data_IF_936453630107
#
_entry.id   IF_936453630107
#
_cell.length_a   1.000
_cell.length_b   1.000
_cell.length_c   1.000
_cell.angle_alpha   90.00
_cell.angle_beta   90.00
_cell.angle_gamma   90.00
#
_symmetry.space_group_name_H-M   'P 1'
#
loop_
_entity.id
_entity.type
_entity.pdbx_description
1 polymer ?
#
# COMPACT_ATOMS: atom_id res chain seq x y z
N UNK A 1 19.62 -20.22 -12.27
CA UNK A 1 19.89 -19.76 -10.54
C UNK A 1 18.28 -19.05 -10.79
N UNK A 2 17.56 -19.61 -10.07
CA UNK A 2 16.13 -18.96 -9.82
C UNK A 2 15.89 -17.92 -8.93
N UNK A 3 15.53 -16.80 -9.38
CA UNK A 3 15.43 -15.83 -8.27
C UNK A 3 14.61 -15.59 -7.61
N UNK A 4 14.64 -15.48 -6.59
CA UNK A 4 13.74 -15.23 -5.15
C UNK A 4 12.12 -14.31 -5.92
N UNK A 5 11.67 -13.98 -6.92
CA UNK A 5 11.07 -13.56 -7.74
C UNK A 5 10.04 -14.38 -7.88
N UNK A 6 10.73 -15.47 -8.47
CA UNK A 6 9.50 -16.54 -9.02
C UNK A 6 8.29 -17.46 -7.34
N UNK A 7 8.15 -16.47 -6.22
CA UNK A 7 6.94 -16.72 -5.60
C UNK A 7 6.68 -15.34 -5.45
N UNK A 8 5.32 -15.42 -6.56
CA UNK A 8 3.72 -14.37 -6.40
C UNK A 8 3.52 -13.62 -5.32
N UNK A 9 3.11 -14.58 -3.91
CA UNK A 9 2.81 -14.18 -3.25
C UNK A 9 3.92 -13.50 -1.99
N UNK A 10 5.23 -13.78 -2.14
CA UNK A 10 6.04 -12.70 -1.63
C UNK A 10 6.24 -11.57 -2.18
N UNK A 11 6.27 -11.25 -3.75
CA UNK A 11 6.45 -10.44 -4.07
C UNK A 11 4.88 -9.77 -4.07
N UNK A 12 3.91 -10.23 -3.73
CA UNK A 12 2.33 -9.53 -3.36
C UNK A 12 2.80 -8.81 -1.81
N UNK A 13 2.98 -10.04 -1.07
CA UNK A 13 3.52 -9.19 0.34
C UNK A 13 4.26 -8.00 0.71
N UNK A 14 5.44 -7.94 -0.21
CA UNK A 14 6.60 -7.00 -0.31
C UNK A 14 6.06 -5.76 -0.65
N UNK A 15 5.14 -5.31 -2.12
CA UNK A 15 4.89 -4.31 -2.36
C UNK A 15 3.18 -4.18 -1.58
N UNK A 16 2.43 -5.07 -1.31
CA UNK A 16 1.31 -4.55 -0.41
C UNK A 16 2.09 -3.74 1.00
N UNK A 17 2.98 -4.46 1.44
CA UNK A 17 3.83 -4.22 2.88
C UNK A 17 4.62 -2.55 2.62
N UNK A 18 4.82 -2.43 1.36
CA UNK A 18 5.64 -1.11 1.33
C UNK A 18 4.52 0.41 0.93
N UNK A 19 3.18 -0.27 0.56
CA UNK A 19 2.01 0.35 0.15
C UNK A 19 1.29 0.52 1.65
N UNK A 20 1.43 -0.53 2.48
CA UNK A 20 0.97 -0.11 3.74
C UNK A 20 1.77 1.03 4.45
N UNK A 21 2.99 1.14 4.64
CA UNK A 21 3.96 1.95 5.64
C UNK A 21 3.97 3.57 4.80
N UNK A 22 2.94 3.35 3.26
CA UNK A 22 2.91 5.07 3.51
C UNK A 22 2.20 6.26 4.03
N UNK A 23 1.14 5.82 4.50
CA UNK A 23 0.22 6.57 5.42
C UNK A 23 1.15 6.53 6.51
N UNK A 24 1.72 6.11 7.51
CA UNK A 24 2.60 5.94 8.79
C UNK A 24 3.66 7.05 8.24
N UNK A 25 4.49 6.48 7.15
CA UNK A 25 5.83 7.43 7.13
C UNK A 25 5.07 9.15 7.20
N UNK A 26 4.11 9.17 6.13
CA UNK A 26 3.57 10.68 5.87
C UNK A 26 3.14 11.43 7.21
N UNK A 27 2.62 10.16 7.85
CA UNK A 27 1.99 10.89 8.96
C UNK A 27 2.96 11.52 10.29
N UNK A 28 4.35 10.66 10.62
CA UNK A 28 5.45 10.79 11.01
C UNK A 28 6.37 11.52 10.64
N UNK A 29 6.40 12.03 9.44
CA UNK A 29 7.08 13.28 8.58
C UNK A 29 6.14 14.60 8.87
N UNK A 30 4.83 14.60 8.83
CA UNK A 30 4.09 15.67 8.91
C UNK A 30 4.75 16.52 10.40
N UNK A 31 4.65 15.35 11.51
CA UNK A 31 4.99 15.90 12.39
C UNK A 31 6.08 16.22 13.08
N UNK A 32 7.17 16.77 12.19
CA UNK A 32 8.19 17.04 12.55
C UNK A 32 8.80 17.80 10.91
N UNK A 33 9.70 18.88 11.28
CA UNK A 33 10.10 19.44 9.93
C UNK A 33 10.37 18.91 8.45
N UNK A 34 10.35 20.07 7.76
CA UNK A 34 10.72 19.35 6.24
C UNK A 34 12.24 18.87 5.96
N UNK A 35 12.68 18.61 6.56
CA UNK A 35 14.09 18.11 6.67
C UNK A 35 13.82 16.83 7.58
N UNK A 36 13.22 16.53 8.11
CA UNK A 36 12.86 14.87 8.72
C UNK A 36 13.61 14.27 7.93
N UNK A 37 14.28 13.19 8.40
CA UNK A 37 13.99 11.77 8.04
C UNK A 37 13.48 10.08 8.69
N UNK A 38 12.68 9.57 8.14
CA UNK A 38 12.03 8.71 9.16
C UNK A 38 12.98 7.37 9.11
N UNK A 39 13.44 6.90 10.36
CA UNK A 39 13.65 6.02 10.64
C UNK A 39 13.25 4.92 10.00
N UNK A 40 13.73 3.63 9.21
CA UNK A 40 13.49 2.78 8.41
C UNK A 40 12.62 1.75 9.35
N UNK A 41 11.75 1.29 9.26
CA UNK A 41 10.85 -0.03 10.17
C UNK A 41 11.44 -1.17 9.97
N UNK A 42 11.34 -1.77 10.85
CA UNK A 42 12.03 -3.26 10.47
C UNK A 42 11.43 -3.90 9.47
N UNK A 43 10.38 -4.21 9.34
CA UNK A 43 9.77 -4.75 8.34
C UNK A 43 9.99 -3.89 6.86
N UNK A 44 10.63 -2.92 6.43
CA UNK A 44 10.94 -2.40 5.34
C UNK A 44 12.57 -2.25 5.57
N UNK A 45 13.48 -3.36 6.42
CA UNK A 45 14.67 -3.13 5.92
C UNK A 45 15.25 -3.59 4.80
N UNK A 46 14.77 -4.62 4.41
CA UNK A 46 14.71 -5.11 2.88
C UNK A 46 14.57 -4.22 1.79
N UNK A 47 13.73 -3.19 1.73
CA UNK A 47 13.28 -2.24 1.05
C UNK A 47 14.26 -1.08 0.33
N UNK A 48 15.86 -1.09 0.67
CA UNK A 48 16.70 0.44 0.28
C UNK A 48 15.82 1.12 -0.34
N UNK A 49 16.31 2.54 -0.01
CA UNK A 49 15.55 3.24 -0.36
C UNK A 49 14.15 3.83 -0.61
N UNK A 50 13.39 3.06 -0.28
CA UNK A 50 12.03 3.25 -0.16
C UNK A 50 11.75 4.46 0.49
N UNK A 51 12.53 4.25 1.74
CA UNK A 51 11.62 5.18 2.96
C UNK A 51 12.12 6.29 2.50
N UNK A 52 13.66 6.69 2.20
CA UNK A 52 14.46 7.85 1.80
C UNK A 52 13.41 8.59 0.43
N UNK A 53 13.38 7.64 -0.41
CA UNK A 53 12.30 8.37 -1.40
C UNK A 53 10.79 8.89 -1.23
N UNK A 54 10.39 8.12 -0.09
CA UNK A 54 8.98 8.58 0.23
C UNK A 54 8.88 9.48 1.50
N UNK A 55 9.92 10.16 2.00
CA UNK A 55 10.93 11.81 2.57
C UNK A 55 10.95 12.33 1.72
N UNK A 56 11.67 12.11 0.70
CA UNK A 56 11.91 13.11 -1.02
C UNK A 56 10.95 13.58 -0.91
N UNK A 57 9.98 12.67 -1.43
CA UNK A 57 8.50 12.88 -1.82
C UNK A 57 7.56 13.99 -0.98
N UNK A 58 7.60 13.72 0.25
CA UNK A 58 6.93 14.25 1.27
C UNK A 58 7.09 15.59 1.29
N UNK A 59 9.02 15.78 1.16
CA UNK A 59 9.45 16.83 1.52
C UNK A 59 9.28 18.17 0.47
N UNK A 60 9.10 17.29 -0.95
CA UNK A 60 9.13 18.24 -2.04
C UNK A 60 7.74 18.54 -2.42
N UNK A 61 6.54 18.13 -2.18
CA UNK A 61 5.41 18.32 -1.25
C UNK A 61 4.73 19.36 -0.74
N UNK A 62 5.39 19.39 0.54
CA UNK A 62 5.86 20.28 1.64
C UNK A 62 6.15 21.92 0.70
N UNK A 63 7.71 21.66 0.32
CA UNK A 63 8.19 22.70 -0.66
C UNK A 63 7.40 23.54 -1.48
N UNK A 64 6.53 22.67 -2.48
CA UNK A 64 5.51 23.61 -3.02
C UNK A 64 4.34 23.92 -2.87
N UNK A 65 3.45 23.52 -1.38
CA UNK A 65 3.05 24.38 -0.70
C UNK A 65 3.44 25.07 0.51
N UNK A 66 4.20 25.27 0.31
CA UNK A 66 4.84 26.48 1.39
C UNK A 66 4.80 25.97 2.72
N UNK A 67 4.68 24.53 2.89
CA UNK A 67 5.01 23.91 3.83
C UNK A 67 6.26 23.76 4.86
N UNK A 68 6.93 24.48 5.09
CA UNK A 68 8.27 23.78 5.78
C UNK A 68 8.26 23.66 7.31
N UNK A 69 7.59 24.26 7.93
CA UNK A 69 7.21 23.94 9.55
C UNK A 69 6.69 23.21 9.90
N UNK A 70 7.21 22.24 10.99
CA UNK A 70 6.50 21.13 11.63
C UNK A 70 4.55 21.57 11.94
N UNK A 71 3.70 20.41 11.57
CA UNK A 71 2.08 20.47 11.83
C UNK A 71 2.13 20.26 13.43
N UNK A 72 1.18 21.47 13.85
CA UNK A 72 1.37 21.62 15.29
C UNK A 72 0.54 19.84 15.53
N UNK A 73 1.40 19.53 16.99
CA UNK A 73 0.66 18.13 17.57
C UNK A 73 -0.64 18.25 17.74
N UNK A 74 -1.63 16.86 17.54
CA UNK A 74 -3.17 17.13 17.40
C UNK A 74 -4.14 17.37 18.66
N UNK A 75 -3.15 16.93 19.80
CA UNK A 75 -3.31 17.36 21.54
C UNK A 75 -3.68 18.71 22.01
N UNK A 76 -2.60 19.78 21.44
CA UNK A 76 -2.72 20.82 21.90
C UNK A 76 -3.52 22.26 21.41
N UNK A 77 -3.90 21.75 20.05
CA UNK A 77 -4.44 22.88 19.17
C UNK A 77 -5.64 23.30 18.57
N UNK A 78 -6.34 24.06 18.07
CA UNK A 78 -7.13 24.79 17.75
C UNK A 78 -7.79 23.85 16.43
N UNK A 79 -9.05 23.92 16.61
CA UNK A 79 -9.61 22.55 15.11
C UNK A 79 -8.98 23.02 14.06
N UNK A 80 -9.03 24.35 13.69
CA UNK A 80 -8.67 24.92 12.30
C UNK A 80 -7.27 24.31 12.15
N UNK A 81 -6.68 24.34 12.84
CA UNK A 81 -5.18 23.31 13.03
C UNK A 81 -4.88 22.19 12.42
N UNK A 82 -5.71 21.16 13.26
CA UNK A 82 -6.48 19.86 13.02
C UNK A 82 -7.03 19.56 11.70
N UNK A 83 -7.57 20.45 10.82
CA UNK A 83 -8.48 20.57 9.73
C UNK A 83 -7.42 20.28 8.77
N UNK A 84 -6.39 20.92 8.88
CA UNK A 84 -5.56 21.88 7.60
C UNK A 84 -4.34 20.78 8.42
N UNK A 85 -3.40 19.71 8.91
CA UNK A 85 -3.12 18.55 8.96
C UNK A 85 -3.75 17.39 8.08
N UNK A 86 -5.07 17.21 8.41
CA UNK A 86 -5.32 16.08 8.18
C UNK A 86 -5.82 16.11 6.23
N UNK A 87 -6.51 17.73 6.03
CA UNK A 87 -5.89 17.67 4.51
C UNK A 87 -4.82 17.69 4.20
N UNK A 88 -3.51 18.06 4.27
CA UNK A 88 -2.51 17.63 3.98
C UNK A 88 -2.30 16.01 4.22
N UNK A 89 -2.34 15.69 4.94
CA UNK A 89 -2.31 14.27 4.78
C UNK A 89 -3.21 13.47 3.81
N UNK A 90 -4.53 13.84 3.82
CA UNK A 90 -5.00 13.04 2.98
C UNK A 90 -4.26 13.53 1.32
N UNK A 91 -4.69 14.62 1.15
CA UNK A 91 -3.58 15.35 -0.37
C UNK A 91 -2.76 14.62 -0.37
N UNK A 92 -1.02 14.24 0.48
CA UNK A 92 -0.17 13.92 0.51
C UNK A 92 -0.32 12.47 0.19
N UNK A 93 -0.86 11.62 0.96
CA UNK A 93 -1.58 9.85 1.03
C UNK A 93 -1.85 9.67 -0.42
N UNK A 94 -2.88 10.55 -0.85
CA UNK A 94 -2.81 10.16 -2.24
C UNK A 94 -2.41 10.42 -3.44
N UNK A 95 -1.47 11.34 -3.84
CA UNK A 95 -0.35 11.67 -3.82
C UNK A 95 0.78 10.46 -3.90
N UNK A 96 1.17 10.11 -3.07
CA UNK A 96 2.61 9.15 -2.84
C UNK A 96 1.65 7.94 -2.97
N UNK A 97 0.38 7.26 -2.80
CA UNK A 97 -0.25 6.54 -3.22
C UNK A 97 -0.05 6.80 -4.55
N UNK A 98 -0.45 7.07 -4.92
CA UNK A 98 -1.19 6.99 -6.56
C UNK A 98 0.35 6.73 -7.58
N UNK A 99 1.69 7.63 -7.22
CA UNK A 99 2.58 7.59 -7.62
C UNK A 99 3.80 6.34 -7.56
N UNK A 100 3.61 5.90 -6.02
CA UNK A 100 3.84 4.42 -5.79
C UNK A 100 2.89 3.54 -6.88
N UNK A 101 1.98 3.35 -7.06
CA UNK A 101 0.83 2.18 -7.40
C UNK A 101 1.29 2.43 -9.43
N UNK A 102 1.22 3.38 -9.67
CA UNK A 102 1.96 4.00 -10.87
C UNK A 102 3.00 3.61 -11.21
N UNK A 103 4.12 4.12 -10.19
CA UNK A 103 5.59 3.36 -10.81
C UNK A 103 5.64 1.45 -10.63
N UNK A 104 5.11 0.95 -9.28
CA UNK A 104 5.24 -0.29 -9.52
C UNK A 104 4.17 -1.18 -10.57
N UNK A 105 2.99 -0.48 -11.40
CA UNK A 105 2.32 -0.86 -12.46
C UNK A 105 3.44 -0.54 -13.86
N UNK A 106 4.18 0.44 -13.94
CA UNK A 106 5.50 0.49 -14.89
C UNK A 106 6.26 -0.29 -14.58
N UNK A 107 7.05 -0.40 -13.89
CA UNK A 107 8.53 -1.29 -13.69
C UNK A 107 7.88 -2.40 -13.95
N UNK A 108 6.72 -3.38 -13.46
CA UNK A 108 6.23 -4.59 -13.02
C UNK A 108 5.26 -4.96 -14.56
N UNK A 109 5.01 -4.46 -15.20
CA UNK A 109 3.47 -4.60 -15.96
C UNK A 109 3.56 -6.09 -16.48
N UNK A 110 5.02 -6.01 -17.40
CA UNK A 110 5.35 -7.25 -18.51
C UNK A 110 5.39 -8.79 -17.07
N UNK A 111 6.23 -8.42 -15.94
CA UNK A 111 5.69 -9.63 -15.27
C UNK A 111 4.39 -10.25 -14.88
N UNK A 112 3.70 -9.39 -14.35
CA UNK A 112 2.43 -9.07 -13.92
C UNK A 112 1.53 -10.31 -15.22
N UNK A 113 1.91 -9.32 -16.11
CA UNK A 113 1.01 -10.31 -17.78
C UNK A 113 1.51 -11.33 -18.01
N UNK A 114 3.35 -12.03 -17.57
CA UNK A 114 3.42 -13.19 -17.63
C UNK A 114 2.95 -14.08 -16.69
N UNK A 115 2.34 -14.09 -15.72
CA UNK A 115 1.81 -14.74 -14.84
C UNK A 115 0.73 -15.56 -15.15
N UNK A 116 0.64 -16.98 -14.78
CA UNK A 116 -0.68 -17.80 -15.51
C UNK A 116 -1.48 -17.30 -13.95
N UNK A 117 -3.01 -17.95 -13.69
CA UNK A 117 -3.99 -17.59 -13.02
C UNK A 117 -3.15 -17.87 -11.63
N UNK A 118 -2.85 -18.63 -11.25
CA UNK A 118 -2.41 -19.42 -9.98
C UNK A 118 -1.24 -18.58 -9.43
N UNK A 119 -0.74 -18.29 -10.51
CA UNK A 119 0.83 -17.20 -10.12
C UNK A 119 -0.32 -16.09 -9.39
N UNK A 120 -1.14 -15.12 -10.00
CA UNK A 120 -1.65 -14.29 -9.85
C UNK A 120 -2.91 -14.22 -8.85
N UNK A 121 -3.27 -15.04 -8.76
CA UNK A 121 -4.34 -15.40 -6.95
C UNK A 121 -2.94 -16.02 -5.63
N UNK A 122 -1.89 -16.21 -5.91
CA UNK A 122 -0.92 -16.07 -4.82
C UNK A 122 -0.81 -14.81 -4.48
N UNK A 123 -0.21 -14.18 -5.91
CA UNK A 123 0.64 -12.57 -5.33
C UNK A 123 -0.79 -11.56 -5.23
N UNK A 124 -2.09 -11.91 -5.19
CA UNK A 124 -3.32 -10.89 -4.51
C UNK A 124 -3.45 -11.57 -3.42
N UNK A 125 -3.31 -12.53 -3.02
CA UNK A 125 -3.28 -13.16 -1.53
C UNK A 125 -2.28 -12.59 -0.53
N UNK A 126 -0.90 -12.42 -1.63
CA UNK A 126 0.10 -11.66 -0.68
C UNK A 126 0.05 -10.24 -0.60
N UNK A 127 -0.81 -9.60 -1.30
CA UNK A 127 -1.35 -8.38 -1.25
C UNK A 127 -2.01 -7.55 -0.25
N UNK A 128 -2.99 -8.64 0.20
CA UNK A 128 -4.00 -8.43 0.91
C UNK A 128 -3.49 -8.56 1.99
N UNK A 129 -2.68 -9.70 2.72
CA UNK A 129 -2.44 -10.17 3.61
C UNK A 129 -1.68 -9.37 4.33
N UNK A 130 -0.36 -8.40 3.24
CA UNK A 130 -0.08 -7.56 3.74
C UNK A 130 -0.78 -6.34 3.78
N UNK A 131 -1.93 -5.28 3.49
CA UNK A 131 -2.76 -4.70 3.47
C UNK A 131 -4.03 -4.79 4.65
N UNK A 132 -4.16 -5.89 4.85
CA UNK A 132 -5.46 -6.43 6.04
C UNK A 132 -5.20 -7.29 6.92
N UNK A 133 -4.42 -8.02 6.78
CA UNK A 133 -3.76 -9.13 7.87
C UNK A 133 -4.66 -10.46 7.41
N UNK A 134 -6.14 -10.60 6.23
CA UNK A 134 -6.78 -11.49 6.55
C UNK A 134 -6.33 -12.31 4.88
N UNK A 135 -6.94 -13.31 5.49
CA UNK A 135 -6.35 -14.59 4.35
C UNK A 135 -7.94 -15.30 3.65
N UNK A 136 -8.37 -15.28 3.02
CA UNK A 136 -9.28 -16.01 1.92
C UNK A 136 -9.01 -17.02 1.32
N UNK A 137 -9.80 -18.19 1.51
CA UNK A 137 -9.58 -19.42 0.69
C UNK A 137 -9.49 -19.26 -0.90
N UNK A 138 -9.94 -18.10 -1.28
CA UNK A 138 -9.89 -18.20 -2.87
C UNK A 138 -9.55 -16.61 -2.88
N UNK A 139 -9.04 -16.42 -4.12
CA UNK A 139 -8.63 -14.85 -4.82
C UNK A 139 -8.96 -14.45 -6.28
N UNK A 140 -9.01 -13.25 -6.80
CA UNK A 140 -9.36 -13.12 -8.14
C UNK A 140 -8.30 -13.41 -8.91
N UNK A 141 -8.81 -13.92 -10.36
CA UNK A 141 -7.78 -14.21 -11.19
C UNK A 141 -7.30 -12.85 -11.95
N UNK A 142 -7.93 -11.77 -11.75
CA UNK A 142 -7.26 -10.56 -12.51
C UNK A 142 -6.13 -10.17 -11.00
N UNK A 143 -5.66 -9.56 -11.60
CA UNK A 143 -3.98 -8.84 -11.33
C UNK A 143 -4.39 -7.59 -10.68
N UNK A 144 -4.49 -7.10 -8.53
CA UNK A 144 -4.85 -5.79 -8.06
C UNK A 144 -3.96 -4.91 -8.91
N UNK A 145 -2.94 -4.82 -9.56
CA UNK A 145 -2.22 -3.43 -9.47
C UNK A 145 -2.19 -3.17 -10.73
N UNK A 146 -2.99 -4.34 -11.99
CA UNK A 146 -3.23 -4.53 -13.29
C UNK A 146 -5.14 -3.48 -13.37
N UNK A 147 -5.35 -3.92 -12.52
CA UNK A 147 -7.47 -4.16 -12.76
C UNK A 147 -8.05 -3.13 -11.37
N UNK A 148 -7.16 -2.94 -10.42
CA UNK A 148 -8.10 -2.04 -9.45
C UNK A 148 -8.04 -0.66 -9.77
N UNK A 149 -7.15 -0.34 -11.18
CA UNK A 149 -7.84 1.28 -11.19
C UNK A 149 -7.48 2.45 -10.48
N UNK A 150 -8.08 3.37 -10.27
CA UNK A 150 -8.13 4.48 -9.14
C UNK A 150 -8.45 3.26 -7.79
N UNK A 151 -9.51 2.48 -7.69
CA UNK A 151 -9.93 1.70 -6.66
C UNK A 151 -8.66 1.82 -5.82
N UNK A 152 -8.66 1.72 -4.39
CA UNK A 152 -7.38 1.14 -3.61
C UNK A 152 -7.37 -0.34 -3.61
N UNK A 153 -6.05 -0.35 -4.16
CA UNK A 153 -5.80 -2.94 -4.08
C UNK A 153 -6.80 -2.96 -2.73
N UNK A 154 -6.72 -2.70 -1.58
CA UNK A 154 -7.05 -3.41 -0.88
C UNK A 154 -8.76 -3.39 -0.50
N UNK A 155 -9.53 -2.18 -1.23
CA UNK A 155 -11.06 -1.82 -1.19
C UNK A 155 -11.09 -3.06 -2.51
N UNK A 156 -10.73 -2.64 -3.77
CA UNK A 156 -10.82 -3.46 -4.91
C UNK A 156 -10.34 -5.47 -4.45
N UNK A 157 -9.58 -5.43 -3.75
CA UNK A 157 -9.31 -6.85 -2.91
C UNK A 157 -10.55 -7.67 -2.37
N UNK A 158 -11.19 -6.64 -1.57
CA UNK A 158 -11.84 -7.03 -0.31
C UNK A 158 -13.54 -7.03 -1.35
N UNK A 159 -13.46 -6.80 -2.39
CA UNK A 159 -14.79 -6.29 -2.64
C UNK A 159 -14.71 -8.12 -3.43
N UNK A 160 -13.55 -8.54 -4.43
CA UNK A 160 -13.55 -9.43 -4.89
C UNK A 160 -13.22 -10.50 -4.30
N UNK A 161 -12.72 -10.67 -3.42
CA UNK A 161 -12.90 -11.73 -2.37
C UNK A 161 -13.98 -12.19 -1.67
N UNK A 162 -14.74 -10.84 -0.95
CA UNK A 162 -16.59 -11.26 -0.62
C UNK A 162 -17.36 -11.96 -1.69
N UNK A 163 -17.09 -11.43 -2.99
CA UNK A 163 -17.91 -11.92 -4.49
C UNK A 163 -17.82 -13.44 -4.35
N UNK A 164 -16.24 -13.90 -4.43
CA UNK A 164 -16.25 -15.04 -4.69
C UNK A 164 -16.31 -16.16 -3.02
N UNK A 165 -16.18 -15.59 -1.97
CA UNK A 165 -16.30 -16.30 -0.41
C UNK A 165 -17.71 -16.40 -0.25
N UNK A 166 -18.76 -15.85 -1.18
CA UNK A 166 -20.33 -15.71 -1.25
C UNK A 166 -20.12 -16.96 -1.97
N UNK A 167 -19.80 -17.22 -3.52
CA UNK A 167 -20.34 -18.80 -3.69
C UNK A 167 -19.49 -19.98 -3.54
N UNK A 168 -18.14 -19.48 -2.92
CA UNK A 168 -17.69 -20.67 -1.33
C UNK A 168 -18.46 -21.53 -0.48
N UNK A 169 -19.25 -20.44 0.35
CA UNK A 169 -19.96 -20.61 1.07
C UNK A 169 -21.68 -20.95 0.56
N UNK A 170 -22.14 -20.11 -0.74
CA UNK A 170 -23.03 -21.06 -1.10
C UNK A 170 -23.44 -22.88 -1.30
N UNK A 171 -21.79 -23.46 -1.82
CA UNK A 171 -21.30 -24.57 -1.88
C UNK A 171 -20.81 -25.24 -0.80
N UNK A 172 -21.08 -24.81 0.26
CA UNK A 172 -20.70 -25.31 1.92
C UNK A 172 -19.37 -25.22 1.92
N UNK A 173 -18.35 -24.60 1.30
CA UNK A 173 -16.77 -24.43 1.49
C UNK A 173 -16.23 -23.42 2.62
N UNK A 174 -15.77 -23.72 3.13
CA UNK A 174 -14.93 -22.23 3.89
C UNK A 174 -14.56 -21.40 3.36
N UNK A 175 -14.25 -19.93 3.74
CA UNK A 175 -14.24 -19.33 3.20
C UNK A 175 -12.90 -18.29 3.80
N UNK A 176 -12.63 -18.37 4.75
CA UNK A 176 -11.53 -18.01 5.24
C UNK A 176 -10.61 -18.56 5.91
N UNK A 177 -9.28 -18.73 5.55
CA UNK A 177 -7.68 -19.46 5.95
C UNK A 177 -7.85 -19.59 7.37
N UNK A 178 -7.45 -20.60 7.95
CA UNK A 178 -7.09 -20.77 9.01
C UNK A 178 -5.80 -20.06 8.83
N UNK A 179 -5.16 -19.60 10.07
CA UNK A 179 -4.53 -18.53 11.01
C UNK A 179 -3.37 -19.57 11.11
#
# INVERSE_FOLDING_TARGET
>A
MQMKTDQPFNAGMALGMMHYYIVPLISTHLENAVEFRNRVPEALIWATGFVEAIDGCIANLRLMDGCSEKFPNDITVDRKSRRLRRKYMERYTYLVEDAYKDHVREQLCDVFQSWNQEQTQLFNKGVDKALSGIQWVVYPKENVVLNAGEDGWAIWLRGKCEELGMLEARAGRKVLAEV
#
